data_IF_283699686085
#
_entry.id   IF_283699686085
#
_cell.length_a   1.000
_cell.length_b   1.000
_cell.length_c   1.000
_cell.angle_alpha   90.00
_cell.angle_beta   90.00
_cell.angle_gamma   90.00
#
_symmetry.space_group_name_H-M   'P 1'
#
loop_
_entity.id
_entity.type
_entity.pdbx_description
1 polymer ?
#
# COMPACT_ATOMS: atom_id res chain seq x y z
N UNK A 1 3.35 19.78 14.48
CA UNK A 1 3.17 18.71 13.90
C UNK A 1 1.54 19.30 13.83
N UNK A 2 0.27 18.82 12.99
CA UNK A 2 -1.19 18.79 13.54
C UNK A 2 -1.17 17.72 13.06
N UNK A 3 -2.01 17.16 14.07
CA UNK A 3 -2.62 16.26 14.48
C UNK A 3 -3.97 16.25 13.65
N UNK A 4 -4.13 15.58 12.60
CA UNK A 4 -5.16 15.98 11.43
C UNK A 4 -6.23 14.90 11.85
N UNK A 5 -7.16 15.09 12.13
CA UNK A 5 -8.72 14.38 12.39
C UNK A 5 -8.56 13.29 10.81
N UNK A 6 -9.93 12.87 11.48
CA UNK A 6 -9.88 11.73 9.58
C UNK A 6 -10.11 12.57 8.44
N UNK A 7 -9.06 12.70 7.91
CA UNK A 7 -8.78 12.71 6.90
C UNK A 7 -9.97 11.71 5.70
N UNK A 8 -10.64 11.79 4.82
CA UNK A 8 -11.26 11.64 4.08
C UNK A 8 -10.07 10.70 2.65
N UNK A 9 -10.25 9.54 2.99
CA UNK A 9 -9.01 8.68 2.51
C UNK A 9 -8.80 8.73 0.84
N UNK A 10 -10.29 9.49 0.06
CA UNK A 10 -10.40 9.94 -1.21
C UNK A 10 -9.68 11.28 -1.38
N UNK A 11 -8.80 12.13 -0.43
CA UNK A 11 -8.13 13.05 -0.94
C UNK A 11 -6.67 13.48 -0.46
N UNK A 12 -6.33 12.19 -0.31
CA UNK A 12 -4.84 11.91 0.16
C UNK A 12 -4.13 10.63 -0.65
N UNK A 13 -3.00 10.63 -0.88
CA UNK A 13 -2.27 9.57 -0.42
C UNK A 13 -1.14 9.16 0.67
N UNK A 14 -1.56 7.64 0.75
CA UNK A 14 -1.50 7.05 2.11
C UNK A 14 -0.18 5.97 2.01
N UNK A 15 0.21 5.52 3.28
CA UNK A 15 1.88 4.89 2.80
C UNK A 15 1.41 3.52 2.05
N UNK A 16 0.07 2.98 2.40
CA UNK A 16 -1.03 1.57 1.92
C UNK A 16 -1.03 1.61 0.42
N UNK A 17 -0.85 2.89 -0.33
CA UNK A 17 -1.41 3.74 -1.73
C UNK A 17 0.14 3.51 -2.23
N UNK A 18 1.42 3.52 -1.71
CA UNK A 18 2.42 3.75 -2.73
C UNK A 18 3.26 2.43 -3.59
N UNK A 19 2.68 0.65 -2.72
CA UNK A 19 2.96 0.39 -3.65
C UNK A 19 2.05 0.15 -4.64
N UNK A 20 1.19 0.23 -4.57
CA UNK A 20 -0.10 0.17 -5.83
C UNK A 20 0.22 1.59 -6.38
N UNK A 21 0.53 2.25 -6.90
CA UNK A 21 1.33 3.87 -7.46
C UNK A 21 1.93 3.47 -8.57
N UNK A 22 3.46 2.43 -7.63
CA UNK A 22 4.59 1.73 -7.73
C UNK A 22 4.50 0.75 -8.83
N UNK A 23 2.78 0.30 -8.95
CA UNK A 23 2.96 -1.71 -9.44
C UNK A 23 3.80 -2.22 -9.04
N UNK A 24 4.43 -2.13 -7.48
CA UNK A 24 4.63 -3.15 -7.00
C UNK A 24 3.74 -3.69 -5.69
N UNK A 25 2.97 -3.51 -6.17
CA UNK A 25 1.50 -4.19 -4.64
C UNK A 25 0.90 -5.29 -5.30
N UNK A 26 0.50 -6.67 -4.06
CA UNK A 26 0.59 -7.85 -4.52
C UNK A 26 -1.28 -7.74 -4.47
N UNK A 27 -1.41 -6.58 -3.91
CA UNK A 27 -3.08 -6.50 -4.00
C UNK A 27 -3.98 -5.87 -4.75
N UNK A 28 -3.35 -4.28 -5.36
CA UNK A 28 -3.98 -3.35 -5.83
C UNK A 28 -2.83 -2.93 -7.53
N UNK A 29 -3.88 -2.87 -8.05
CA UNK A 29 -3.31 -1.78 -9.36
C UNK A 29 -3.29 -0.17 -8.95
N UNK A 30 -2.07 0.59 -9.90
CA UNK A 30 -2.49 1.91 -10.36
C UNK A 30 -3.70 2.55 -10.30
N UNK A 31 -4.84 1.52 -11.19
CA UNK A 31 -5.85 1.87 -11.81
C UNK A 31 -7.02 1.92 -10.55
N UNK A 32 -7.15 0.93 -9.41
CA UNK A 32 -7.50 0.58 -8.29
C UNK A 32 -7.21 1.63 -7.72
N UNK A 33 -6.12 2.20 -7.42
CA UNK A 33 -5.80 3.81 -6.38
C UNK A 33 -6.30 4.66 -7.01
N UNK A 34 -6.18 4.69 -8.23
CA UNK A 34 -7.13 6.07 -8.95
C UNK A 34 -8.19 6.09 -8.93
N UNK A 35 -9.41 4.89 -8.84
CA UNK A 35 -10.91 4.93 -9.03
C UNK A 35 -11.03 5.18 -7.49
N UNK A 36 -10.23 4.67 -6.16
CA UNK A 36 -10.27 5.47 -4.87
C UNK A 36 -10.97 6.62 -4.52
N UNK A 37 -9.91 7.40 -5.53
CA UNK A 37 -9.34 8.45 -5.28
C UNK A 37 -10.92 9.50 -5.94
N UNK A 38 -10.54 9.24 -7.05
CA UNK A 38 -12.19 9.96 -8.17
C UNK A 38 -13.13 9.77 -7.89
N UNK A 39 -13.41 8.10 -7.51
CA UNK A 39 -14.86 7.74 -7.56
C UNK A 39 -14.81 6.68 -6.25
N UNK A 40 -14.94 7.32 -5.07
CA UNK A 40 -14.94 6.82 -3.88
C UNK A 40 -15.96 5.58 -3.68
N UNK A 41 -15.99 4.04 -4.22
CA UNK A 41 -17.01 3.29 -4.43
C UNK A 41 -17.22 2.69 -2.93
N UNK A 42 -18.66 2.48 -2.45
CA UNK A 42 -18.67 2.03 -1.51
C UNK A 42 -18.50 0.23 -1.53
N UNK A 43 -17.70 0.02 -2.29
CA UNK A 43 -17.69 -1.52 -2.12
C UNK A 43 -17.89 -2.28 -1.01
N UNK A 44 -19.09 -3.39 -1.22
CA UNK A 44 -18.52 -4.02 0.22
C UNK A 44 -17.61 -4.45 0.24
N UNK A 45 -17.21 -4.46 1.48
CA UNK A 45 -15.53 -5.31 2.07
C UNK A 45 -15.90 -6.96 1.98
N UNK A 46 -14.88 -7.72 1.21
CA UNK A 46 -15.81 -9.00 1.12
C UNK A 46 -15.34 -9.18 2.85
N UNK A 47 -16.65 -10.08 3.51
CA UNK A 47 -16.55 -10.21 4.92
C UNK A 47 -15.05 -11.04 5.47
N UNK A 48 -13.98 -11.62 4.47
CA UNK A 48 -13.18 -12.44 4.69
C UNK A 48 -11.82 -11.63 4.88
N UNK A 49 -11.68 -10.66 3.90
CA UNK A 49 -11.07 -9.18 4.03
C UNK A 49 -11.27 -8.71 5.06
N UNK A 50 -12.54 -8.07 5.48
CA UNK A 50 -12.37 -7.69 6.95
C UNK A 50 -12.19 -8.42 8.04
N UNK A 51 -12.31 -9.56 8.08
CA UNK A 51 -11.96 -10.31 9.27
C UNK A 51 -10.63 -10.35 9.57
N UNK A 52 -10.15 -10.30 8.63
CA UNK A 52 -7.92 -10.22 8.42
C UNK A 52 -8.08 -8.72 8.80
N UNK A 53 -8.53 -7.12 8.41
CA UNK A 53 -8.50 -6.19 8.70
C UNK A 53 -8.69 -6.15 10.46
N UNK A 54 -9.94 -6.46 11.19
CA UNK A 54 -10.59 -6.23 12.48
C UNK A 54 -9.28 -7.16 12.95
N UNK A 55 -8.42 -8.18 12.91
CA UNK A 55 -7.87 -8.93 13.35
C UNK A 55 -6.39 -7.94 13.43
N UNK A 56 -6.14 -7.78 12.67
CA UNK A 56 -4.54 -6.68 12.58
C UNK A 56 -4.68 -5.61 13.42
N UNK A 57 -6.12 -4.77 13.11
CA UNK A 57 -5.90 -3.86 13.94
C UNK A 57 -5.73 -4.01 15.84
N UNK A 58 -6.71 -5.20 16.21
CA UNK A 58 -7.00 -5.75 17.35
C UNK A 58 -5.49 -6.05 17.87
N UNK A 59 -4.67 -7.03 16.87
CA UNK A 59 -3.44 -7.42 16.91
C UNK A 59 -2.69 -5.92 17.47
N UNK A 60 -2.52 -5.14 16.62
CA UNK A 60 -1.57 -4.29 16.67
C UNK A 60 -0.95 -3.88 17.65
N UNK A 61 -2.35 -3.26 18.88
CA UNK A 61 -1.44 -2.63 20.46
C UNK A 61 -0.68 -3.79 21.10
N UNK A 62 -1.20 -5.16 21.21
CA UNK A 62 0.02 -6.13 21.78
C UNK A 62 1.17 -6.54 21.09
N UNK A 63 1.38 -6.14 19.30
CA UNK A 63 2.14 -6.18 18.95
C UNK A 63 3.70 -5.02 18.85
N UNK A 64 2.71 -3.83 19.06
CA UNK A 64 3.50 -2.44 20.04
C UNK A 64 4.11 -3.28 20.91
N UNK A 65 3.60 -3.33 21.97
CA UNK A 65 4.09 -3.79 23.49
C UNK A 65 5.18 -4.54 23.17
N UNK A 66 5.01 -6.05 22.83
CA UNK A 66 6.02 -6.82 22.12
C UNK A 66 6.68 -6.22 21.96
N UNK A 67 6.65 -5.60 20.87
CA UNK A 67 8.02 -4.79 19.63
C UNK A 67 9.40 -3.81 21.06
N UNK A 68 8.27 -2.92 21.62
CA UNK A 68 8.81 -3.09 22.81
C UNK A 68 10.03 -3.18 24.13
N UNK A 69 9.12 -4.34 24.62
CA UNK A 69 9.54 -5.25 25.25
C UNK A 69 10.91 -5.89 24.79
N UNK A 70 10.91 -6.05 23.44
CA UNK A 70 11.87 -7.36 22.89
C UNK A 70 12.92 -6.22 22.81
N UNK A 71 12.79 -5.06 22.21
CA UNK A 71 13.70 -3.89 21.78
C UNK A 71 14.59 -2.89 22.64
N UNK A 72 13.55 -2.60 23.68
CA UNK A 72 13.56 -1.85 25.02
C UNK A 72 13.62 -0.22 24.48
N UNK A 73 12.56 -0.20 23.07
CA UNK A 73 12.13 1.07 22.61
C UNK A 73 10.97 1.54 23.68
N UNK A 74 11.29 2.42 24.26
CA UNK A 74 10.12 3.76 24.60
C UNK A 74 8.99 4.22 23.47
N UNK A 75 8.02 3.58 23.50
CA UNK A 75 7.14 3.93 22.97
C UNK A 75 6.55 5.45 23.32
N UNK A 76 6.57 6.52 22.89
CA UNK A 76 5.83 7.62 23.20
C UNK A 76 4.31 7.98 22.36
N UNK A 77 4.41 7.97 21.28
CA UNK A 77 2.95 7.99 20.59
C UNK A 77 2.45 6.64 19.59
N UNK A 78 1.07 6.56 19.40
CA UNK A 78 0.28 5.87 18.96
C UNK A 78 -0.75 5.60 18.06
N UNK A 79 -0.58 5.67 16.67
CA UNK A 79 -1.16 6.46 15.73
C UNK A 79 -1.64 7.78 15.25
N UNK A 80 -0.61 8.14 14.88
CA UNK A 80 -0.32 9.26 14.97
C UNK A 80 -0.59 9.57 13.35
N UNK A 81 -1.15 10.27 12.55
CA UNK A 81 -1.15 11.04 11.22
C UNK A 81 -0.19 12.10 10.88
N UNK A 82 0.52 12.24 9.99
CA UNK A 82 1.10 13.67 9.55
C UNK A 82 1.26 13.49 8.16
N UNK A 83 1.10 14.86 8.11
CA UNK A 83 1.13 15.28 6.35
C UNK A 83 2.46 16.05 5.92
N UNK A 84 2.83 15.76 4.76
CA UNK A 84 4.35 15.94 4.33
C UNK A 84 3.72 17.95 3.92
N UNK A 85 4.77 18.33 4.35
CA UNK A 85 5.60 19.42 4.97
C UNK A 85 5.24 20.48 3.36
N UNK A 86 5.01 20.18 2.34
CA UNK A 86 4.96 20.62 1.22
C UNK A 86 3.83 20.18 0.06
N UNK A 87 3.77 18.90 0.36
CA UNK A 87 2.31 18.60 0.03
C UNK A 87 0.99 17.77 0.45
N UNK A 88 0.03 18.82 0.50
CA UNK A 88 -0.75 18.52 1.78
C UNK A 88 -1.99 17.69 1.15
N UNK A 89 -1.23 16.68 0.30
CA UNK A 89 -1.81 15.44 -0.87
C UNK A 89 -1.51 14.01 -0.38
N UNK A 90 -0.03 14.19 0.89
CA UNK A 90 0.51 13.16 1.23
C UNK A 90 0.64 13.19 2.36
N UNK A 91 0.04 12.18 2.65
CA UNK A 91 -0.09 11.66 4.42
C UNK A 91 0.22 10.45 5.10
N UNK A 92 0.55 10.21 6.08
CA UNK A 92 1.20 8.84 6.61
C UNK A 92 0.54 8.83 7.64
N UNK A 93 -0.14 7.77 8.13
CA UNK A 93 -0.22 7.40 9.16
C UNK A 93 0.81 6.22 10.23
N UNK A 94 1.47 6.38 11.15
CA UNK A 94 2.49 5.42 11.97
C UNK A 94 1.57 5.38 12.95
N UNK A 95 2.25 3.91 12.83
CA UNK A 95 1.33 3.06 14.10
C UNK A 95 1.52 3.04 15.31
N UNK A 96 3.34 3.30 15.49
CA UNK A 96 3.95 4.26 16.47
C UNK A 96 5.29 5.10 16.63
N UNK A 97 5.63 5.25 17.10
CA UNK A 97 6.81 6.29 17.73
C UNK A 97 7.43 5.96 18.75
N UNK A 98 8.74 5.62 18.77
CA UNK A 98 9.46 5.58 19.80
C UNK A 98 10.45 6.53 19.86
N UNK A 99 10.85 6.82 21.80
CA UNK A 99 11.20 8.23 21.83
C UNK A 99 12.86 8.83 21.31
N UNK A 100 13.15 7.63 20.87
CA UNK A 100 14.36 7.85 20.04
C UNK A 100 14.17 7.98 18.84
N UNK A 101 13.16 8.44 18.28
CA UNK A 101 13.23 8.76 16.66
C UNK A 101 12.62 7.79 15.87
N UNK A 102 12.83 6.52 16.03
CA UNK A 102 11.90 6.07 14.89
C UNK A 102 10.27 5.99 14.97
N UNK A 103 10.27 5.72 13.25
CA UNK A 103 8.58 5.47 13.26
C UNK A 103 8.61 3.78 13.36
N UNK A 104 7.25 3.19 13.68
CA UNK A 104 7.25 1.71 14.03
C UNK A 104 6.20 1.30 13.33
N UNK A 105 6.23 0.34 12.38
CA UNK A 105 4.97 -0.66 11.65
C UNK A 105 5.21 -1.80 12.10
N UNK A 106 3.31 -2.34 12.55
CA UNK A 106 3.59 -3.23 12.57
C UNK A 106 2.76 -4.09 11.50
N UNK A 107 3.31 -5.44 11.31
CA UNK A 107 2.64 -6.90 10.34
C UNK A 107 2.28 -7.66 10.73
N UNK A 108 0.65 -7.97 11.20
CA UNK A 108 0.47 -9.39 11.62
C UNK A 108 0.19 -10.53 10.18
N UNK A 109 1.02 -11.41 9.86
CA UNK A 109 1.51 -12.35 8.57
C UNK A 109 0.85 -13.51 9.03
N UNK A 110 0.29 -13.90 7.88
CA UNK A 110 -0.49 -15.59 7.48
C UNK A 110 1.00 -16.58 7.78
N UNK A 111 1.53 -17.08 8.61
CA UNK A 111 2.33 -18.42 8.53
C UNK A 111 2.73 -18.71 7.04
N UNK A 112 1.90 -18.98 6.20
CA UNK A 112 2.31 -19.40 4.51
C UNK A 112 2.91 -18.42 4.09
N UNK A 113 2.85 -16.66 4.30
CA UNK A 113 3.91 -15.96 4.21
C UNK A 113 5.38 -15.34 4.78
N UNK A 114 5.36 -16.47 5.27
CA UNK A 114 6.52 -15.99 6.40
C UNK A 114 8.21 -15.88 5.31
N UNK A 115 8.07 -16.89 4.35
CA UNK A 115 8.91 -17.23 3.60
C UNK A 115 9.35 -15.54 2.52
N UNK A 116 8.72 -14.72 2.67
CA UNK A 116 8.63 -13.36 1.86
C UNK A 116 9.38 -12.42 2.88
N UNK A 117 9.46 -12.98 3.95
CA UNK A 117 10.51 -11.81 4.99
C UNK A 117 11.60 -12.29 5.34
N UNK A 118 12.62 -11.93 4.75
CA UNK A 118 14.25 -12.13 5.26
C UNK A 118 14.94 -12.46 6.42
N UNK A 119 16.20 -12.18 6.11
CA UNK A 119 17.06 -12.32 7.53
C UNK A 119 16.33 -11.71 8.89
N UNK A 120 16.38 -11.74 9.99
CA UNK A 120 15.85 -10.80 11.22
C UNK A 120 16.98 -9.58 11.49
N UNK A 121 16.39 -8.61 11.79
CA UNK A 121 17.19 -7.77 12.75
C UNK A 121 17.81 -6.71 11.02
N UNK A 122 17.34 -6.90 9.72
CA UNK A 122 17.88 -6.82 8.28
C UNK A 122 17.04 -5.61 8.34
N UNK A 123 16.98 -5.29 6.61
CA UNK A 123 16.07 -4.98 5.95
C UNK A 123 15.58 -5.43 5.23
N UNK A 124 15.77 -6.77 4.78
CA UNK A 124 14.79 -7.84 3.96
C UNK A 124 13.73 -7.79 4.24
N UNK A 125 12.64 -7.20 3.70
CA UNK A 125 11.20 -7.24 3.93
C UNK A 125 10.69 -6.97 2.48
N UNK A 126 9.98 -7.52 2.27
CA UNK A 126 8.70 -7.47 1.23
C UNK A 126 8.67 -5.79 0.46
N UNK A 127 8.82 -5.82 -0.71
CA UNK A 127 9.60 -4.24 -1.50
C UNK A 127 8.43 -3.04 -1.44
N UNK A 128 7.29 -4.07 -1.38
CA UNK A 128 5.78 -3.09 -0.98
C UNK A 128 5.98 -2.53 0.19
N UNK A 129 6.41 -3.09 1.08
CA UNK A 129 6.69 -2.57 2.67
C UNK A 129 7.69 -1.43 3.04
N UNK A 130 9.13 -1.76 1.85
CA UNK A 130 9.83 -0.97 1.91
C UNK A 130 8.99 0.33 1.37
N UNK A 131 8.76 0.05 0.46
CA UNK A 131 7.99 1.36 -0.38
C UNK A 131 6.97 2.43 1.02
N UNK A 132 6.41 1.56 1.50
CA UNK A 132 5.49 1.95 2.43
C UNK A 132 6.28 2.84 4.01
N UNK A 133 7.51 1.78 4.12
CA UNK A 133 8.66 2.72 5.05
C UNK A 133 9.19 3.76 4.91
N UNK A 134 9.50 4.17 3.21
CA UNK A 134 10.09 4.81 3.07
C UNK A 134 8.68 6.12 2.64
N UNK A 135 8.17 6.24 2.60
CA UNK A 135 6.86 7.31 2.56
C UNK A 135 6.69 7.40 4.16
N UNK A 136 6.21 6.80 5.01
CA UNK A 136 6.48 7.41 6.72
C UNK A 136 7.58 8.27 6.90
N UNK A 137 8.41 7.67 6.13
CA UNK A 137 10.13 8.12 6.63
C UNK A 137 10.25 9.60 5.83
N UNK A 138 9.57 9.94 4.30
CA UNK A 138 9.74 11.07 4.23
C UNK A 138 8.80 11.88 4.29
N UNK A 139 7.53 11.74 4.98
CA UNK A 139 6.47 12.52 5.23
C UNK A 139 6.77 13.07 6.98
N UNK A 140 7.18 12.07 7.79
CA UNK A 140 7.98 12.50 9.18
C UNK A 140 8.81 12.99 9.30
N UNK A 141 9.74 12.83 8.19
CA UNK A 141 11.43 13.32 8.25
C UNK A 141 12.36 12.75 9.14
N UNK A 142 11.82 11.67 9.59
CA UNK A 142 12.44 10.19 10.51
C UNK A 142 13.87 9.79 9.84
N UNK A 143 14.79 9.19 10.31
CA UNK A 143 15.73 8.71 9.95
C UNK A 143 15.59 6.86 9.56
N UNK A 144 14.66 6.38 10.48
CA UNK A 144 14.72 4.85 10.87
C UNK A 144 12.99 4.28 10.84
N UNK A 145 12.70 3.30 10.50
CA UNK A 145 11.43 2.74 10.28
C UNK A 145 11.94 1.26 11.28
N UNK A 146 10.88 1.04 11.80
CA UNK A 146 11.35 -0.51 12.91
C UNK A 146 10.08 -1.34 12.52
N UNK A 147 10.18 -2.76 12.14
CA UNK A 147 8.95 -3.08 11.70
C UNK A 147 8.72 -4.28 13.14
N UNK A 148 7.60 -4.19 14.12
CA UNK A 148 7.37 -5.43 14.08
C UNK A 148 6.73 -6.39 13.70
N UNK A 149 7.07 -7.66 13.31
CA UNK A 149 6.32 -8.54 12.59
C UNK A 149 6.02 -10.37 13.34
N UNK A 150 4.56 -9.93 13.86
CA UNK A 150 4.45 -11.24 13.70
C UNK A 150 3.11 -12.05 13.01
N UNK A 151 4.10 -13.35 12.66
CA UNK A 151 3.60 -14.61 11.80
C UNK A 151 3.10 -15.94 12.61
N UNK A 152 2.13 -15.74 12.16
CA UNK A 152 1.08 -17.23 12.91
C UNK A 152 0.62 -16.28 14.15
N UNK A 153 1.34 -16.19 14.66
CA UNK A 153 0.75 -15.66 16.56
C UNK A 153 1.70 -15.98 17.97
N UNK A 154 3.01 -16.37 16.95
CA UNK A 154 4.26 -16.65 17.65
C UNK A 154 5.59 -16.75 17.09
N UNK A 155 5.61 -16.72 16.16
CA UNK A 155 6.62 -15.99 15.39
C UNK A 155 7.15 -14.29 15.47
N UNK A 156 7.81 -14.25 16.50
CA UNK A 156 8.07 -12.41 16.59
C UNK A 156 9.27 -12.09 15.91
N UNK A 157 9.42 -11.04 14.80
CA UNK A 157 10.37 -11.13 13.99
C UNK A 157 10.80 -9.19 13.93
N UNK A 158 11.52 -8.76 13.98
CA UNK A 158 12.01 -7.44 13.76
C UNK A 158 12.98 -6.98 12.70
N UNK A 159 12.61 -5.98 11.88
CA UNK A 159 13.68 -5.42 11.22
C UNK A 159 13.33 -3.82 10.79
N UNK A 160 14.45 -3.52 10.56
CA UNK A 160 15.15 -1.96 10.75
C UNK A 160 15.45 -1.76 9.25
N UNK A 161 14.58 -0.47 8.81
CA UNK A 161 15.03 0.20 7.29
C UNK A 161 15.12 1.53 7.76
N UNK A 162 16.13 2.00 6.86
CA UNK A 162 17.14 3.25 7.21
C UNK A 162 16.20 3.71 6.39
N UNK A 163 16.65 5.41 6.08
CA UNK A 163 15.96 6.70 5.36
C UNK A 163 16.68 5.83 4.07
N UNK A 164 16.65 6.19 3.03
CA UNK A 164 17.01 6.47 1.51
C UNK A 164 16.93 7.44 0.99
N UNK A 165 17.32 8.39 0.67
CA UNK A 165 16.99 9.64 -0.06
C UNK A 165 16.74 9.72 -1.41
N UNK A 166 17.25 8.71 -2.13
CA UNK A 166 17.28 8.77 -3.48
C UNK A 166 16.02 7.89 -3.85
N UNK A 167 15.63 6.77 -2.49
CA UNK A 167 14.73 5.99 -3.14
C UNK A 167 12.94 6.56 -3.00
N UNK A 168 13.60 7.95 -1.65
CA UNK A 168 12.28 8.94 -1.11
C UNK A 168 12.28 9.49 -2.24
N UNK A 169 12.85 10.49 -3.06
CA UNK A 169 12.52 11.01 -4.17
C UNK A 169 12.04 10.75 -4.97
N UNK A 170 12.58 9.07 -5.48
CA UNK A 170 11.65 8.53 -6.76
C UNK A 170 10.50 8.27 -6.46
N UNK A 171 9.85 7.76 -4.69
CA UNK A 171 8.35 7.68 -4.53
C UNK A 171 8.00 9.64 -4.80
N UNK A 172 8.48 9.86 -3.94
CA UNK A 172 7.51 11.63 -4.22
C UNK A 172 7.19 12.19 -5.59
N UNK A 173 8.24 11.51 -6.60
CA UNK A 173 8.25 12.03 -8.07
C UNK A 173 7.38 11.43 -8.73
N UNK A 174 6.94 10.25 -8.87
CA UNK A 174 5.68 9.18 -8.76
C UNK A 174 4.54 9.42 -7.92
N UNK A 175 4.56 9.83 -6.71
CA UNK A 175 3.15 10.11 -6.13
C UNK A 175 2.94 11.42 -6.47
N UNK A 176 3.15 12.47 -6.82
CA UNK A 176 2.88 13.64 -7.31
C UNK A 176 2.21 13.55 -8.65
N UNK A 177 3.13 13.18 -9.80
CA UNK A 177 2.80 12.93 -10.54
C UNK A 177 1.63 12.05 -11.19
N UNK A 178 1.13 10.90 -10.03
CA UNK A 178 0.07 10.15 -9.87
C UNK A 178 -1.50 10.88 -9.36
N UNK A 179 -0.80 12.12 -8.04
CA UNK A 179 -2.00 13.24 -8.00
C UNK A 179 -2.39 13.84 -8.87
N UNK A 180 -1.42 14.35 -10.10
CA UNK A 180 -2.05 15.26 -11.13
C UNK A 180 -2.38 14.38 -11.86
N UNK A 181 -2.42 13.09 -12.26
CA UNK A 181 -3.49 12.13 -13.02
C UNK A 181 -4.81 12.10 -11.95
N UNK A 182 -5.03 12.37 -11.15
CA UNK A 182 -6.18 12.63 -10.44
C UNK A 182 -6.94 13.90 -10.05
N UNK A 183 -6.34 14.63 -10.07
CA UNK A 183 -6.78 15.52 -10.67
C UNK A 183 -7.11 16.05 -11.68
N UNK A 184 -6.09 15.97 -12.73
CA UNK A 184 -6.81 15.96 -14.26
C UNK A 184 -7.85 14.58 -15.22
N UNK A 185 -8.31 13.91 -14.00
CA UNK A 185 -9.03 12.72 -14.56
C UNK A 185 -8.51 12.25 -15.82
N UNK A 186 -7.39 11.54 -15.13
CA UNK A 186 -6.97 11.19 -16.25
C UNK A 186 -5.91 9.70 -15.77
N UNK A 187 -7.06 8.43 -16.06
CA UNK A 187 -6.64 7.52 -15.51
C UNK A 187 -5.16 6.49 -16.01
N UNK A 188 -4.58 6.06 -14.98
CA UNK A 188 -3.25 5.06 -15.43
C UNK A 188 -4.43 3.45 -16.10
N UNK A 189 -3.12 3.78 -17.26
CA UNK A 189 -3.64 2.29 -18.44
C UNK A 189 -3.77 0.93 -17.54
N UNK A 190 -5.24 0.10 -17.70
CA UNK A 190 -5.10 -0.72 -17.50
C UNK A 190 -4.26 -1.98 -17.29
N UNK A 191 -3.60 -2.90 -16.36
CA UNK A 191 -2.69 -3.59 -16.36
C UNK A 191 -3.01 -5.08 -16.06
N UNK A 192 -4.18 -5.31 -15.70
CA UNK A 192 -4.59 -6.48 -15.52
C UNK A 192 -6.43 -6.83 -16.46
N UNK A 193 -6.89 -8.30 -16.39
CA UNK A 193 -8.06 -8.27 -17.07
C UNK A 193 -8.79 -7.41 -16.26
N UNK A 194 -8.60 -7.53 -14.99
CA UNK A 194 -9.54 -6.94 -13.36
C UNK A 194 -9.83 -5.33 -13.88
N UNK A 195 -9.09 -4.88 -14.11
CA UNK A 195 -8.75 -3.40 -14.43
C UNK A 195 -9.22 -3.06 -15.26
N UNK A 196 -9.68 -3.63 -16.86
CA UNK A 196 -10.68 -3.76 -17.89
C UNK A 196 -11.90 -4.06 -17.38
N UNK A 197 -12.31 -4.74 -16.38
CA UNK A 197 -13.57 -5.28 -16.02
C UNK A 197 -14.03 -3.56 -14.75
N UNK A 198 -12.83 -3.56 -14.44
CA UNK A 198 -13.51 -2.20 -13.44
C UNK A 198 -14.25 -0.92 -14.46
N UNK A 199 -13.30 -0.72 -15.45
CA UNK A 199 -13.50 0.39 -16.69
C UNK A 199 -14.76 0.42 -17.40
N UNK A 200 -15.08 -0.66 -17.58
CA UNK A 200 -16.13 -1.07 -18.85
C UNK A 200 -16.96 -2.21 -17.60
N UNK A 201 -17.54 -1.64 -16.35
CA UNK A 201 -18.55 -2.76 -15.59
C UNK A 201 -19.75 -2.87 -16.00
N UNK A 202 -20.43 -2.19 -17.29
CA UNK A 202 -21.51 -2.18 -17.86
C UNK A 202 -21.28 -2.53 -19.45
N UNK A 203 -21.88 -3.73 -20.06
CA UNK A 203 -22.07 -3.40 -21.17
C UNK A 203 -23.36 -2.42 -21.88
N UNK A 204 -23.05 -1.40 -22.77
CA UNK A 204 -23.76 0.11 -23.15
C UNK A 204 -24.32 -1.14 -24.18
N UNK A 205 -24.10 -2.27 -24.96
CA UNK A 205 -25.38 -2.88 -25.74
C UNK A 205 -24.46 -1.84 -27.30
N UNK A 206 -23.25 -1.71 -27.37
CA UNK A 206 -22.62 -0.81 -28.09
C UNK A 206 -22.06 -2.09 -29.15
N UNK A 207 -21.79 -1.91 -29.88
CA UNK A 207 -20.95 -2.61 -31.14
C UNK A 207 -20.12 -2.00 -31.72
N UNK A 208 -18.91 -2.31 -31.79
CA UNK A 208 -17.69 -1.78 -32.93
C UNK A 208 -17.16 -2.84 -33.79
N UNK A 209 -16.69 -2.51 -34.87
CA UNK A 209 -16.27 -3.51 -35.88
C UNK A 209 -14.76 -3.48 -35.19
N UNK A 210 -14.43 -4.78 -35.46
CA UNK A 210 -12.77 -5.34 -35.16
C UNK A 210 -12.14 -4.69 -36.12
N UNK A 211 -10.72 -4.28 -35.28
CA UNK A 211 -9.69 -3.50 -36.33
C UNK A 211 -9.33 -5.04 -36.98
N UNK A 212 -8.25 -4.92 -37.49
CA UNK A 212 -7.59 -6.10 -38.41
C UNK A 212 -6.52 -6.73 -36.85
N UNK A 213 -5.99 -5.93 -36.13
CA UNK A 213 -5.26 -6.11 -34.95
C UNK A 213 -6.21 -6.90 -33.45
N UNK A 214 -7.40 -6.40 -33.19
CA UNK A 214 -8.43 -6.99 -32.53
C UNK A 214 -8.80 -8.35 -33.29
N UNK A 215 -8.61 -8.68 -34.39
CA UNK A 215 -9.40 -9.98 -34.98
C UNK A 215 -8.50 -11.10 -34.88
N UNK A 216 -6.89 -10.35 -35.01
CA UNK A 216 -5.92 -11.56 -34.53
C UNK A 216 -6.04 -11.83 -33.35
N UNK A 217 -5.87 -10.81 -32.32
CA UNK A 217 -5.48 -11.42 -31.06
C UNK A 217 -6.80 -11.94 -30.72
N UNK A 218 -7.94 -11.98 -31.03
CA UNK A 218 -9.20 -13.12 -30.80
C UNK A 218 -9.01 -14.13 -31.75
N UNK A 219 -8.51 -14.42 -32.52
CA UNK A 219 -8.59 -15.27 -33.28
C UNK A 219 -7.31 -16.50 -32.20
N UNK A 220 -5.94 -15.78 -32.10
CA UNK A 220 -4.87 -16.53 -31.54
C UNK A 220 -4.96 -16.70 -29.64
N UNK A 221 -6.23 -16.21 -29.23
CA UNK A 221 -7.03 -16.46 -28.00
C UNK A 221 -7.63 -17.36 -27.93
N UNK A 222 -8.42 -17.33 -29.25
CA UNK A 222 -9.32 -18.48 -29.56
C UNK A 222 -9.20 -20.05 -29.46
N UNK A 223 -7.51 -20.11 -30.71
CA UNK A 223 -6.53 -21.07 -30.87
C UNK A 223 -6.02 -21.71 -29.36
N UNK A 224 -5.58 -20.66 -28.74
CA UNK A 224 -4.86 -21.60 -27.54
C UNK A 224 -5.92 -21.93 -26.46
N UNK A 225 -6.89 -21.03 -26.82
CA UNK A 225 -8.01 -22.02 -25.82
C UNK A 225 -8.60 -23.53 -26.41
N UNK A 226 -8.25 -23.66 -27.51
CA UNK A 226 -8.63 -25.02 -27.93
C UNK A 226 -7.82 -26.24 -28.21
N UNK A 227 -6.83 -25.53 -27.51
CA UNK A 227 -5.53 -26.13 -26.96
C UNK A 227 -4.98 -26.52 -26.06
N UNK A 228 -6.00 -26.03 -24.47
CA UNK A 228 -6.33 -26.86 -23.13
C UNK A 228 -7.52 -27.29 -23.10
#
# INVERSE_FOLDING_TARGET
MQNVGSMDRAKYLGGSDVAGILGISPWRTPLEVYLDKVQPRIKPVDPSKQKVFTRGQRMEPYVIDLLSEETGLEIIHRGNRYIHRDYGFIAAEIDAEAATGENIEIKTVSPFKAKEWGEVQTDAIPVHYTAQAMHGLMVTGKKVCVFGVLIGGDDFRIYRVERDEETIQAILEKEVAFWDRVINLNPPEATTVSDISLMFEKDAGSSIEADGKALALFNDLRDMKSRC
#
